data_IF_620615616551
#
_entry.id   IF_620615616551
#
_cell.length_a   1.000
_cell.length_b   1.000
_cell.length_c   1.000
_cell.angle_alpha   90.00
_cell.angle_beta   90.00
_cell.angle_gamma   90.00
#
_symmetry.space_group_name_H-M   'P 1'
#
loop_
_entity.id
_entity.type
_entity.pdbx_description
1 polymer ?
#
# COMPACT_ATOMS: atom_id res chain seq x y z
N UNK A 1 1.04 -1.36 -29.29
CA UNK A 1 1.80 0.19 -29.37
C UNK A 1 2.49 -0.41 -27.69
N UNK A 2 3.64 -0.83 -27.74
CA UNK A 2 4.55 -1.00 -26.45
C UNK A 2 6.32 -0.36 -26.81
N UNK A 3 6.49 0.70 -28.59
CA UNK A 3 7.41 0.92 -29.01
C UNK A 3 7.82 2.46 -27.89
N UNK A 4 8.78 2.30 -27.19
CA UNK A 4 9.01 2.82 -26.16
C UNK A 4 9.10 3.03 -24.59
N UNK A 5 8.33 1.88 -24.00
CA UNK A 5 8.08 1.47 -22.91
C UNK A 5 9.29 0.70 -22.46
N UNK A 6 10.38 1.39 -21.30
CA UNK A 6 11.45 0.88 -20.97
C UNK A 6 11.11 0.04 -19.67
N UNK A 7 12.28 -1.14 -19.74
CA UNK A 7 11.71 -2.63 -19.30
C UNK A 7 11.21 -3.13 -19.90
N UNK A 8 9.80 -3.35 -20.43
CA UNK A 8 9.13 -4.16 -21.44
C UNK A 8 9.44 -5.43 -21.46
N UNK A 9 10.52 -5.18 -22.43
CA UNK A 9 11.23 -6.46 -22.80
C UNK A 9 12.12 -7.63 -21.65
N UNK A 10 12.03 -7.09 -20.75
CA UNK A 10 12.60 -7.35 -19.22
C UNK A 10 11.15 -8.42 -18.39
N UNK A 11 10.00 -7.70 -18.64
CA UNK A 11 8.58 -8.54 -18.17
C UNK A 11 8.54 -9.96 -18.35
N UNK A 12 8.08 -11.06 -17.45
CA UNK A 12 7.58 -11.92 -17.82
C UNK A 12 6.78 -11.69 -18.97
N UNK A 13 6.56 -12.98 -19.97
CA UNK A 13 5.50 -13.15 -20.94
C UNK A 13 4.51 -12.63 -20.57
N UNK A 14 4.00 -13.30 -19.51
CA UNK A 14 2.41 -13.47 -19.12
C UNK A 14 1.87 -11.83 -18.76
N UNK A 15 2.86 -10.66 -18.48
CA UNK A 15 2.75 -9.41 -17.99
C UNK A 15 2.69 -8.58 -18.92
N UNK A 16 3.81 -9.18 -20.20
CA UNK A 16 3.55 -8.26 -21.21
C UNK A 16 2.29 -8.16 -21.91
N UNK A 17 1.57 -9.16 -21.90
CA UNK A 17 -0.10 -9.29 -22.79
C UNK A 17 -0.65 -8.54 -21.71
N UNK A 18 -0.73 -7.75 -20.83
CA UNK A 18 -1.63 -7.26 -19.69
C UNK A 18 -0.54 -5.67 -19.39
N UNK A 19 0.53 -5.44 -19.24
CA UNK A 19 1.13 -4.46 -18.75
C UNK A 19 1.32 -3.57 -20.22
N UNK A 20 0.43 -3.05 -20.83
CA UNK A 20 0.47 -2.47 -22.10
C UNK A 20 0.54 -1.25 -21.80
N UNK A 21 0.07 -0.64 -21.20
CA UNK A 21 -0.04 0.76 -20.86
C UNK A 21 0.59 1.60 -19.81
N UNK A 22 0.75 3.14 -19.47
CA UNK A 22 1.21 4.04 -18.56
C UNK A 22 -0.18 4.27 -17.80
N UNK A 23 0.02 4.86 -16.01
CA UNK A 23 -1.20 5.57 -15.69
C UNK A 23 -0.55 6.92 -15.78
N UNK A 24 -1.42 8.04 -16.33
CA UNK A 24 -1.00 9.48 -16.84
C UNK A 24 -1.51 9.94 -15.50
N UNK A 25 -0.32 10.43 -14.82
CA UNK A 25 -0.77 11.91 -13.71
C UNK A 25 -0.96 12.70 -13.74
N UNK A 26 -1.07 13.57 -14.85
CA UNK A 26 -1.29 14.54 -15.40
C UNK A 26 -2.86 14.82 -14.91
N UNK A 27 -2.69 16.43 -14.11
CA UNK A 27 -3.61 16.75 -13.38
C UNK A 27 -5.21 16.61 -13.98
N UNK A 28 -5.55 17.16 -15.63
CA UNK A 28 -6.31 16.74 -16.16
C UNK A 28 -6.84 15.69 -16.32
N UNK A 29 -6.12 14.47 -16.55
CA UNK A 29 -5.58 13.13 -16.65
C UNK A 29 -6.55 12.34 -15.60
N UNK A 30 -6.15 12.74 -13.95
CA UNK A 30 -6.62 12.18 -12.85
C UNK A 30 -7.89 12.35 -12.80
N UNK A 31 -8.35 13.36 -13.32
CA UNK A 31 -10.23 13.49 -13.14
C UNK A 31 -11.04 12.83 -14.06
N UNK A 32 -9.94 12.64 -15.38
CA UNK A 32 -10.76 11.32 -15.99
C UNK A 32 -10.86 10.42 -15.86
N UNK A 33 -9.77 9.97 -14.98
CA UNK A 33 -9.38 8.76 -14.78
C UNK A 33 -10.05 8.10 -13.65
N UNK A 34 -10.20 9.04 -12.66
CA UNK A 34 -11.15 8.36 -11.31
C UNK A 34 -12.22 7.55 -11.53
N UNK A 35 -13.17 7.67 -12.22
CA UNK A 35 -14.59 7.09 -12.06
C UNK A 35 -14.07 5.63 -13.05
N UNK A 36 -13.66 5.25 -13.91
CA UNK A 36 -13.10 4.37 -15.11
C UNK A 36 -12.34 3.86 -14.36
N UNK A 37 -11.30 3.90 -13.72
CA UNK A 37 -10.60 3.05 -12.59
C UNK A 37 -11.52 2.81 -11.55
N UNK A 38 -12.19 3.69 -10.86
CA UNK A 38 -12.92 2.68 -9.53
C UNK A 38 -13.67 1.98 -10.07
N UNK A 39 -14.65 1.72 -11.74
CA UNK A 39 -15.32 0.96 -11.88
C UNK A 39 -14.76 -0.22 -12.33
N UNK A 40 -13.72 -0.28 -12.94
CA UNK A 40 -12.84 -1.66 -12.81
C UNK A 40 -12.23 -2.44 -11.81
N UNK A 41 -12.03 -1.23 -10.52
CA UNK A 41 -11.72 -2.16 -9.38
C UNK A 41 -13.00 -2.49 -8.79
N UNK A 42 -14.18 -2.26 -8.82
CA UNK A 42 -15.15 -2.79 -8.63
C UNK A 42 -15.87 -3.71 -9.16
N UNK A 43 -15.56 -3.91 -10.58
CA UNK A 43 -15.78 -5.31 -11.12
C UNK A 43 -14.82 -6.28 -10.51
N UNK A 44 -13.61 -5.78 -10.68
CA UNK A 44 -12.89 -6.82 -10.08
C UNK A 44 -13.15 -7.40 -8.21
N UNK A 45 -13.32 -6.39 -7.89
CA UNK A 45 -13.77 -6.89 -6.43
C UNK A 45 -15.16 -7.70 -6.16
N UNK A 46 -16.13 -7.79 -7.40
CA UNK A 46 -17.11 -8.64 -7.26
C UNK A 46 -16.68 -9.94 -7.67
N UNK A 47 -15.79 -10.12 -8.52
CA UNK A 47 -15.29 -10.95 -9.18
C UNK A 47 -14.24 -11.65 -8.30
N UNK A 48 -13.87 -11.43 -6.66
CA UNK A 48 -13.22 -12.03 -5.76
C UNK A 48 -14.06 -13.08 -5.10
N UNK A 49 -13.15 -14.22 -5.10
CA UNK A 49 -13.65 -14.89 -4.06
C UNK A 49 -13.57 -14.75 -2.83
N UNK A 50 -14.53 -14.22 -1.93
CA UNK A 50 -14.55 -13.67 -0.01
C UNK A 50 -15.03 -14.56 0.54
N UNK A 51 -15.17 -15.86 -0.20
CA UNK A 51 -15.89 -16.85 0.75
C UNK A 51 -14.97 -17.39 2.17
N UNK A 52 -15.89 -17.43 3.27
CA UNK A 52 -15.39 -17.71 4.53
C UNK A 52 -14.74 -16.31 5.42
N UNK A 53 -14.95 -15.20 4.77
CA UNK A 53 -14.81 -13.90 5.22
C UNK A 53 -15.75 -12.86 4.98
N UNK A 54 -16.49 -12.60 6.65
CA UNK A 54 -17.24 -11.87 6.37
C UNK A 54 -16.64 -10.19 6.51
N UNK A 55 -17.26 -9.26 5.72
CA UNK A 55 -16.96 -7.97 4.74
C UNK A 55 -17.98 -7.22 5.15
N UNK A 56 -17.58 -6.20 5.80
CA UNK A 56 -18.63 -5.38 6.61
C UNK A 56 -18.24 -3.73 6.49
N UNK A 57 -18.62 -2.86 5.87
CA UNK A 57 -18.32 -1.21 6.25
C UNK A 57 -18.70 -0.79 6.89
N UNK A 58 -17.76 0.26 7.67
CA UNK A 58 -17.86 1.25 8.72
C UNK A 58 -17.64 2.47 8.66
N UNK A 59 -17.61 3.29 9.34
CA UNK A 59 -16.84 4.94 9.04
C UNK A 59 -15.70 4.86 10.56
N UNK A 60 -14.84 4.93 10.60
CA UNK A 60 -14.35 5.47 11.31
C UNK A 60 -14.45 7.04 11.74
N UNK A 61 -14.48 6.78 13.48
CA UNK A 61 -15.42 8.56 13.46
C UNK A 61 -14.42 9.35 14.15
N UNK A 62 -13.71 10.63 13.76
CA UNK A 62 -12.78 11.14 15.01
C UNK A 62 -13.53 12.51 14.87
N UNK A 63 -12.71 13.51 15.95
CA UNK A 63 -13.63 14.79 16.11
C UNK A 63 -13.65 15.96 14.76
N UNK A 64 -12.73 15.51 14.11
CA UNK A 64 -12.77 16.13 12.66
C UNK A 64 -12.88 15.70 11.40
N UNK A 65 -13.03 14.64 11.90
CA UNK A 65 -12.90 13.52 10.18
C UNK A 65 -14.21 12.22 10.47
N UNK A 66 -14.72 11.73 9.30
CA UNK A 66 -15.49 10.57 9.38
C UNK A 66 -14.67 9.92 7.91
N UNK A 67 -14.45 9.00 8.57
CA UNK A 67 -13.20 8.23 7.15
C UNK A 67 -14.15 6.59 6.82
N UNK A 68 -14.33 6.55 6.24
CA UNK A 68 -15.08 5.28 5.20
C UNK A 68 -14.03 4.51 5.42
N UNK A 69 -14.03 2.81 6.14
CA UNK A 69 -13.71 1.64 6.85
C UNK A 69 -14.04 0.46 5.94
N UNK A 70 -13.50 -0.73 5.59
CA UNK A 70 -13.71 -1.53 4.88
C UNK A 70 -13.20 -2.77 5.69
N UNK A 71 -13.94 -3.99 6.35
CA UNK A 71 -13.66 -4.60 7.58
C UNK A 71 -13.56 -6.50 7.10
N UNK A 72 -12.92 -6.66 6.81
CA UNK A 72 -12.15 -8.43 5.78
C UNK A 72 -12.37 -8.82 7.41
N UNK A 73 -12.76 -9.83 7.67
CA UNK A 73 -12.64 -10.82 9.18
C UNK A 73 -12.97 -12.06 8.96
N UNK A 74 -12.12 -13.24 9.35
CA UNK A 74 -12.54 -14.42 9.14
C UNK A 74 -13.85 -15.06 10.27
N UNK A 75 -13.89 -15.89 10.37
CA UNK A 75 -14.49 -16.60 11.45
C UNK A 75 -14.14 -17.21 13.08
N UNK A 76 -13.16 -16.31 13.10
CA UNK A 76 -12.34 -16.88 14.28
C UNK A 76 -12.79 -16.55 15.74
N UNK A 77 -13.35 -16.99 16.77
CA UNK A 77 -14.12 -16.58 17.74
C UNK A 77 -13.13 -15.63 18.76
N UNK A 78 -11.56 -16.29 18.63
CA UNK A 78 -10.67 -15.61 19.73
C UNK A 78 -10.16 -14.54 19.22
N UNK A 79 -9.35 -13.34 19.59
CA UNK A 79 -9.12 -11.88 19.05
C UNK A 79 -7.89 -12.56 18.49
N UNK A 80 -7.79 -12.01 17.17
CA UNK A 80 -6.87 -12.49 16.13
C UNK A 80 -6.09 -10.47 15.99
N UNK A 81 -4.79 -11.08 15.54
CA UNK A 81 -4.26 -9.69 14.59
C UNK A 81 -5.10 -8.83 14.01
N UNK A 82 -4.55 -7.49 13.94
CA UNK A 82 -5.19 -6.55 12.99
C UNK A 82 -4.34 -6.20 11.63
N UNK A 83 -4.66 -5.60 10.65
CA UNK A 83 -3.71 -4.96 9.37
C UNK A 83 -4.52 -3.70 9.35
N UNK A 84 -4.79 -2.36 9.65
CA UNK A 84 -4.97 -1.00 9.08
C UNK A 84 -4.16 -0.91 7.80
N UNK A 85 -5.05 -1.48 6.60
CA UNK A 85 -4.28 -1.57 5.19
C UNK A 85 -4.73 0.07 4.53
N UNK A 86 -3.52 0.29 3.82
CA UNK A 86 -3.65 1.64 2.60
C UNK A 86 -3.93 1.25 1.47
N UNK A 87 -5.07 1.69 0.37
CA UNK A 87 -4.94 1.22 -0.98
C UNK A 87 -4.48 1.95 -1.68
N UNK A 88 -3.66 1.23 -2.96
CA UNK A 88 -2.55 2.01 -4.24
C UNK A 88 -3.31 3.02 -4.99
N UNK A 89 -2.54 3.51 -5.79
CA UNK A 89 -3.33 4.74 -6.66
C UNK A 89 -2.88 6.14 -6.49
N UNK A 90 -1.78 6.27 -6.14
CA UNK A 90 -0.98 7.45 -6.03
C UNK A 90 -1.29 8.68 -5.33
N UNK A 91 -2.03 8.33 -4.19
CA UNK A 91 -2.85 8.98 -3.91
C UNK A 91 -3.92 9.86 -4.05
N UNK A 92 -3.76 9.92 -5.62
CA UNK A 92 -4.68 10.48 -5.92
C UNK A 92 -6.02 9.70 -6.74
N UNK A 93 -5.70 8.46 -6.87
CA UNK A 93 -6.76 7.27 -7.19
C UNK A 93 -7.36 6.62 -6.15
N UNK A 94 -8.28 5.54 -6.65
CA UNK A 94 -8.98 4.48 -5.88
C UNK A 94 -9.65 4.98 -4.69
N UNK A 95 -10.20 3.70 -3.75
CA UNK A 95 -11.20 3.73 -2.93
C UNK A 95 -10.88 2.17 -2.16
N UNK A 96 -11.93 1.72 -1.42
CA UNK A 96 -12.09 0.60 -0.60
C UNK A 96 -12.07 -0.58 -1.73
N UNK A 97 -12.58 -0.55 -3.22
CA UNK A 97 -12.42 -1.50 -3.99
C UNK A 97 -11.19 -2.04 -4.82
N UNK A 98 -10.24 -1.15 -4.62
CA UNK A 98 -8.77 -0.40 -5.20
C UNK A 98 -7.76 -2.21 -4.81
N UNK A 99 -7.74 -2.27 -3.91
CA UNK A 99 -6.95 -3.72 -3.47
C UNK A 99 -7.74 -4.67 -2.41
N UNK A 100 -8.87 -4.71 -2.82
CA UNK A 100 -10.15 -5.58 -2.20
C UNK A 100 -9.62 -6.90 -2.85
N UNK A 101 -9.01 -7.32 -3.23
CA UNK A 101 -8.55 -8.92 -3.53
C UNK A 101 -7.26 -9.00 -2.64
N UNK A 102 -6.29 -8.37 -2.34
CA UNK A 102 -5.42 -7.86 -1.71
C UNK A 102 -5.73 -8.39 -0.36
N UNK A 103 -6.50 -7.15 0.27
CA UNK A 103 -7.23 -7.36 1.72
C UNK A 103 -7.72 -8.39 1.70
N UNK A 104 -8.67 -9.09 0.96
CA UNK A 104 -9.38 -11.17 0.79
C UNK A 104 -7.92 -11.91 1.27
N UNK A 105 -7.04 -11.52 0.13
CA UNK A 105 -5.74 -12.63 0.56
C UNK A 105 -4.75 -12.75 1.87
N UNK A 106 -4.58 -11.17 3.14
CA UNK A 106 -4.20 -10.77 3.66
C UNK A 106 -5.38 -11.26 4.73
N UNK A 107 -6.68 -11.39 4.83
CA UNK A 107 -7.55 -12.02 5.83
C UNK A 107 -7.08 -13.28 5.82
N UNK A 108 -7.39 -14.14 4.59
CA UNK A 108 -7.56 -15.23 4.80
C UNK A 108 -6.36 -15.79 5.19
N UNK A 109 -5.12 -15.73 4.08
CA UNK A 109 -4.16 -16.24 4.61
C UNK A 109 -3.31 -16.08 5.62
N UNK A 110 -3.17 -14.87 6.49
CA UNK A 110 -2.72 -14.39 7.53
C UNK A 110 -3.46 -14.43 8.70
N UNK A 111 -4.77 -14.73 8.68
CA UNK A 111 -5.51 -15.10 9.77
C UNK A 111 -5.91 -13.99 10.48
N UNK A 112 -6.22 -13.07 10.07
CA UNK A 112 -5.77 -11.70 10.58
C UNK A 112 -6.93 -10.71 10.71
N UNK A 113 -8.03 -9.62 10.77
CA UNK A 113 -8.88 -8.79 10.67
C UNK A 113 -8.01 -7.92 9.90
N UNK A 114 -8.65 -7.40 8.94
CA UNK A 114 -8.20 -6.56 7.92
C UNK A 114 -9.11 -5.16 7.72
N UNK A 115 -8.12 -4.06 7.98
CA UNK A 115 -9.50 -2.47 8.14
C UNK A 115 -8.70 -1.95 7.09
N UNK A 116 -9.36 -1.69 5.92
CA UNK A 116 -9.02 -0.85 4.54
C UNK A 116 -9.64 0.08 5.12
N UNK A 117 -8.80 1.51 4.08
CA UNK A 117 -8.99 2.64 4.65
C UNK A 117 -9.37 3.64 3.08
N UNK A 118 -10.56 3.63 3.55
CA UNK A 118 -11.08 5.17 2.19
C UNK A 118 -10.79 6.47 2.41
N UNK A 119 -9.13 7.08 2.45
CA UNK A 119 -8.57 7.64 2.52
C UNK A 119 -9.10 8.70 1.60
N UNK A 120 -8.73 10.04 2.05
CA UNK A 120 -9.01 11.28 0.92
C UNK A 120 -7.78 11.94 0.60
N UNK A 121 -8.14 11.90 -0.97
CA UNK A 121 -7.05 12.03 -2.15
C UNK A 121 -6.79 13.22 -2.66
N UNK A 122 -5.54 13.26 -3.08
CA UNK A 122 -4.71 14.36 -3.81
C UNK A 122 -5.17 14.33 -5.73
N UNK A 123 -5.55 15.71 -5.85
CA UNK A 123 -4.27 17.17 -5.18
C UNK A 123 -5.92 17.56 -4.56
N UNK A 124 -6.79 17.68 -4.36
CA UNK A 124 -7.87 18.11 -3.83
C UNK A 124 -7.39 18.06 -2.18
N UNK A 125 -6.72 16.91 -1.53
CA UNK A 125 -6.60 16.58 -0.13
C UNK A 125 -5.33 16.35 -0.58
N UNK A 126 -4.30 17.30 -0.34
CA UNK A 126 -2.96 16.70 -0.34
C UNK A 126 -2.54 16.68 1.24
N UNK A 127 -1.37 16.25 1.33
CA UNK A 127 -0.24 16.49 2.38
C UNK A 127 -1.09 17.18 3.72
N UNK A 128 -1.36 16.94 4.70
CA UNK A 128 -1.38 15.75 5.34
C UNK A 128 -3.01 14.96 5.32
N UNK A 129 -3.82 15.47 4.40
CA UNK A 129 -4.90 14.54 5.18
C UNK A 129 -5.25 13.26 4.54
N UNK A 130 -4.45 12.74 3.42
CA UNK A 130 -4.79 11.11 3.62
C UNK A 130 -4.15 10.39 4.70
N UNK A 131 -3.12 11.12 5.34
CA UNK A 131 -2.27 10.35 6.54
C UNK A 131 -3.16 10.47 7.99
N UNK A 132 -3.89 11.48 7.88
CA UNK A 132 -4.64 12.24 8.58
C UNK A 132 -5.73 10.95 9.00
N UNK A 133 -6.22 10.79 7.87
CA UNK A 133 -7.58 9.75 7.62
C UNK A 133 -7.03 8.19 8.02
N UNK A 134 -5.67 8.06 7.65
CA UNK A 134 -4.82 6.63 8.32
C UNK A 134 -4.47 6.57 9.53
N UNK A 135 -4.24 7.65 10.17
CA UNK A 135 -4.34 7.89 11.72
C UNK A 135 -5.56 7.39 12.37
N UNK A 136 -6.71 8.23 11.88
CA UNK A 136 -8.13 8.01 12.25
C UNK A 136 -8.67 6.59 12.53
N UNK A 137 -7.98 5.83 11.29
CA UNK A 137 -8.33 4.48 11.17
C UNK A 137 -8.00 4.36 11.98
N UNK A 138 -6.37 3.81 12.17
CA UNK A 138 -5.43 3.30 13.23
C UNK A 138 -6.40 3.33 15.13
N UNK A 139 -6.56 4.53 15.01
CA UNK A 139 -7.30 4.66 16.29
C UNK A 139 -8.51 4.44 16.67
N UNK A 140 -9.52 4.73 15.62
CA UNK A 140 -10.62 3.90 15.41
C UNK A 140 -10.79 1.92 15.82
N UNK A 141 -9.28 1.41 14.85
CA UNK A 141 -9.17 0.36 15.52
C UNK A 141 -8.74 -0.51 17.08
N UNK A 142 -7.53 0.41 17.00
CA UNK A 142 -7.41 0.70 18.46
C UNK A 142 -8.93 0.24 19.48
N UNK A 143 -9.46 1.74 19.48
CA UNK A 143 -10.65 2.10 20.11
C UNK A 143 -11.92 0.57 20.55
N UNK A 144 -11.63 0.52 18.80
CA UNK A 144 -13.00 -0.92 18.83
C UNK A 144 -12.63 -2.48 18.64
N UNK A 145 -11.41 -2.26 18.90
CA UNK A 145 -10.80 -3.75 19.22
C UNK A 145 -11.32 -4.89 19.48
N UNK A 146 -12.00 -4.85 20.74
CA UNK A 146 -12.88 -6.25 21.46
C UNK A 146 -14.24 -5.80 20.11
N UNK A 147 -15.13 -5.16 19.97
CA UNK A 147 -16.45 -5.73 18.83
C UNK A 147 -15.86 -5.79 17.40
N UNK A 148 -14.68 -5.72 17.09
CA UNK A 148 -14.07 -6.04 15.70
C UNK A 148 -13.01 -7.44 16.19
N UNK A 149 -12.91 -8.14 17.26
CA UNK A 149 -12.45 -9.63 17.88
C UNK A 149 -10.87 -9.11 17.07
N UNK A 150 -10.49 -8.04 17.63
CA UNK A 150 -9.10 -7.67 17.58
C UNK A 150 -7.80 -7.91 18.94
N UNK A 151 -7.25 -8.38 18.53
CA UNK A 151 -6.19 -8.28 19.80
C UNK A 151 -5.17 -7.15 19.41
N UNK A 152 -5.82 -5.99 20.25
CA UNK A 152 -5.26 -4.55 20.17
C UNK A 152 -3.76 -4.94 20.45
N UNK A 153 -3.00 -5.61 20.84
CA UNK A 153 -1.33 -5.95 21.40
C UNK A 153 -1.11 -5.76 20.29
N UNK A 154 -1.52 -6.35 18.96
CA UNK A 154 -0.96 -6.99 17.63
C UNK A 154 -1.36 -6.74 16.77
N UNK A 155 -1.27 -5.24 16.32
CA UNK A 155 -1.80 -4.53 15.27
C UNK A 155 -0.64 -3.62 14.11
N UNK A 156 -0.59 -4.40 12.90
CA UNK A 156 0.39 -4.17 12.07
C UNK A 156 -0.41 -3.25 11.19
N UNK A 157 0.42 -2.70 10.60
CA UNK A 157 -0.01 -1.46 9.22
C UNK A 157 0.90 -2.36 7.75
N UNK A 158 0.06 -2.38 6.97
CA UNK A 158 -0.06 -2.66 5.62
C UNK A 158 -0.46 -1.61 4.65
N UNK A 159 -0.04 -1.56 3.48
CA UNK A 159 -0.73 -0.48 1.87
C UNK A 159 0.56 -0.93 0.66
N UNK A 160 -0.19 -1.28 -0.11
CA UNK A 160 0.24 -1.26 -1.59
C UNK A 160 0.73 0.39 -2.38
N UNK A 161 2.14 0.69 -2.85
CA UNK A 161 2.13 1.56 -3.71
C UNK A 161 1.85 3.01 -2.90
N UNK A 162 1.48 4.28 -3.33
CA UNK A 162 0.98 5.32 -2.25
C UNK A 162 0.76 4.88 -0.65
N UNK A 163 -0.23 3.85 -0.83
CA UNK A 163 -0.88 3.77 0.48
C UNK A 163 0.37 2.70 1.59
N UNK A 164 1.61 2.18 0.80
CA UNK A 164 2.55 1.66 1.60
C UNK A 164 3.38 2.92 2.19
N UNK A 165 3.55 4.34 1.56
CA UNK A 165 3.98 5.56 2.41
C UNK A 165 3.05 5.72 3.09
N UNK A 166 1.91 5.60 3.21
CA UNK A 166 0.52 5.64 4.86
C UNK A 166 1.06 4.73 5.63
N UNK A 167 1.14 3.92 5.73
CA UNK A 167 1.64 2.86 6.67
C UNK A 167 2.58 2.95 6.93
N UNK A 168 3.61 3.37 6.53
CA UNK A 168 5.09 3.58 6.80
C UNK A 168 4.91 5.09 7.97
N UNK A 169 4.30 5.78 7.39
CA UNK A 169 4.07 7.21 8.37
C UNK A 169 2.90 6.78 9.45
N UNK A 170 1.81 5.67 9.23
CA UNK A 170 1.87 4.96 10.72
C UNK A 170 2.97 4.41 11.58
N UNK A 171 3.75 3.84 10.49
CA UNK A 171 4.52 3.35 11.89
C UNK A 171 5.28 3.87 12.51
N UNK A 172 5.79 5.10 11.59
CA UNK A 172 6.53 6.16 12.27
C UNK A 172 6.38 6.67 13.42
N UNK A 173 4.88 7.10 13.21
CA UNK A 173 3.73 7.74 14.34
C UNK A 173 3.71 7.07 16.00
N UNK A 174 3.73 5.60 15.20
CA UNK A 174 3.83 5.13 16.67
C UNK A 174 5.15 5.08 17.16
N UNK A 175 5.88 4.81 16.23
CA UNK A 175 7.44 4.46 17.09
C UNK A 175 7.95 5.87 17.72
N UNK A 176 7.12 7.24 17.29
CA UNK A 176 7.87 8.27 18.38
C UNK A 176 6.74 8.56 18.99
N UNK A 177 5.60 7.57 19.51
CA UNK A 177 4.56 7.36 20.54
C UNK A 177 3.55 8.06 20.68
N UNK A 178 3.17 8.93 19.33
CA UNK A 178 2.08 10.00 18.99
C UNK A 178 0.87 9.03 18.83
N UNK A 179 0.75 7.69 18.17
CA UNK A 179 0.21 6.94 17.68
C UNK A 179 0.23 5.72 18.39
N UNK A 180 -0.94 4.47 18.72
CA UNK A 180 -1.13 3.32 19.14
C UNK A 180 -0.35 2.37 18.76
N UNK A 181 0.30 1.38 19.44
CA UNK A 181 1.59 0.56 19.41
C UNK A 181 1.53 -0.19 18.06
N UNK A 182 2.06 0.00 16.97
CA UNK A 182 1.99 -1.02 16.13
C UNK A 182 3.47 -2.06 15.82
N UNK A 183 3.13 -3.51 15.84
CA UNK A 183 4.35 -4.82 16.10
C UNK A 183 4.77 -4.86 14.30
N UNK A 184 4.09 -5.04 13.55
CA UNK A 184 4.38 -5.09 12.30
C UNK A 184 4.21 -4.13 11.11
N UNK A 185 4.97 -3.94 9.86
CA UNK A 185 4.45 -3.00 8.94
C UNK A 185 4.97 -3.79 7.61
N UNK A 186 3.93 -4.12 6.85
CA UNK A 186 3.97 -4.66 5.13
C UNK A 186 4.02 -3.60 4.23
N UNK A 187 4.96 -3.45 3.57
CA UNK A 187 4.97 -2.40 2.65
C UNK A 187 5.18 -3.34 0.97
N UNK A 188 4.24 -3.10 0.43
CA UNK A 188 4.46 -3.96 -1.03
C UNK A 188 4.13 -2.21 -2.01
N UNK A 189 5.44 -2.59 -2.86
CA UNK A 189 5.94 -2.02 -3.70
C UNK A 189 6.24 -0.57 -3.19
N UNK A 190 6.49 0.05 -2.34
CA UNK A 190 5.92 1.14 -0.81
C UNK A 190 7.23 2.58 -2.46
N UNK A 191 6.16 3.80 -2.43
CA UNK A 191 6.39 4.24 -2.87
C UNK A 191 6.88 5.57 -1.61
N UNK A 192 8.13 5.77 -1.10
CA UNK A 192 9.30 6.41 0.60
C UNK A 192 9.79 7.03 -0.13
N UNK A 193 10.42 7.69 -1.34
CA UNK A 193 11.13 9.07 -1.43
C UNK A 193 10.71 9.67 -2.33
N UNK A 194 10.47 10.83 -2.48
CA UNK A 194 10.25 11.98 -3.85
C UNK A 194 11.54 12.85 -3.94
N UNK A 195 13.02 12.02 -3.77
CA UNK A 195 13.83 12.37 -5.00
C UNK A 195 13.80 11.56 -5.47
N UNK A 196 14.92 11.97 -6.93
CA UNK A 196 15.16 11.18 -7.92
C UNK A 196 15.94 9.65 -7.33
N UNK A 197 15.92 8.34 -8.23
CA UNK A 197 16.50 7.32 -7.76
C UNK A 197 17.21 6.97 -9.41
N UNK A 198 18.10 6.15 -9.05
CA UNK A 198 18.49 5.40 -10.03
C UNK A 198 17.29 4.34 -10.81
N UNK A 199 16.45 4.51 -10.44
CA UNK A 199 15.26 3.16 -10.72
C UNK A 199 14.10 4.22 -11.70
N UNK A 200 13.83 5.32 -10.82
CA UNK A 200 13.20 6.36 -11.63
C UNK A 200 13.33 6.67 -12.84
N UNK A 201 14.69 6.54 -13.04
CA UNK A 201 15.72 7.53 -14.40
C UNK A 201 15.44 6.26 -15.07
N UNK A 202 16.11 4.97 -14.64
CA UNK A 202 15.94 3.96 -15.73
C UNK A 202 14.45 3.51 -15.93
N UNK A 203 13.40 3.39 -15.46
CA UNK A 203 11.90 3.19 -16.06
C UNK A 203 11.48 4.72 -15.83
N UNK A 204 11.86 5.80 -16.68
CA UNK A 204 11.23 6.74 -16.44
C UNK A 204 9.68 6.93 -17.91
N UNK A 205 9.94 5.67 -18.39
CA UNK A 205 8.64 5.35 -19.36
C UNK A 205 8.29 3.73 -19.23
N UNK A 206 8.03 2.92 -18.16
CA UNK A 206 8.14 1.75 -17.56
C UNK A 206 6.40 1.14 -17.48
N UNK A 207 6.19 0.40 -18.45
CA UNK A 207 4.54 -0.31 -17.59
C UNK A 207 4.46 -0.16 -16.67
N UNK A 208 2.43 0.41 -16.67
CA UNK A 208 1.46 0.27 -15.09
C UNK A 208 1.91 1.49 -14.84
N UNK A 209 2.96 1.46 -14.09
CA UNK A 209 3.83 3.08 -13.71
C UNK A 209 4.83 3.64 -13.93
N UNK A 210 5.52 4.53 -13.81
CA UNK A 210 6.71 4.85 -14.33
C UNK A 210 7.07 6.04 -13.99
N UNK A 211 8.80 6.80 -14.27
CA UNK A 211 9.18 8.08 -13.38
C UNK A 211 8.46 9.24 -13.38
N UNK A 212 7.82 9.13 -14.55
CA UNK A 212 7.34 11.12 -14.80
C UNK A 212 6.13 10.72 -14.05
N UNK A 213 5.22 9.82 -13.64
CA UNK A 213 3.80 9.54 -12.87
C UNK A 213 4.57 9.72 -11.26
N UNK A 214 5.62 8.91 -11.28
CA UNK A 214 6.44 9.15 -9.83
C UNK A 214 6.64 10.61 -9.76
N UNK A 215 6.97 11.55 -10.10
CA UNK A 215 7.26 12.85 -9.92
C UNK A 215 6.28 13.94 -9.62
N UNK A 216 5.01 13.74 -10.52
CA UNK A 216 3.71 14.12 -10.75
C UNK A 216 2.80 13.82 -9.61
N UNK A 217 2.87 12.63 -9.50
CA UNK A 217 1.96 12.28 -8.04
C UNK A 217 2.79 13.12 -6.59
N UNK A 218 3.99 12.67 -6.72
CA UNK A 218 4.35 13.60 -5.11
C UNK A 218 4.16 14.80 -4.85
N UNK A 219 4.49 15.32 -6.17
CA UNK A 219 4.10 17.20 -6.43
C UNK A 219 2.34 17.31 -6.14
N UNK A 220 1.58 16.28 -6.77
CA UNK A 220 0.22 16.41 -6.06
C UNK A 220 -0.20 16.19 -4.79
N UNK A 221 0.92 15.16 -4.36
CA UNK A 221 0.72 14.92 -2.75
C UNK A 221 1.31 15.56 -1.35
N UNK A 222 1.70 16.27 -1.83
CA UNK A 222 2.84 17.20 -1.19
C UNK A 222 2.58 18.78 -1.50
N UNK A 223 2.13 18.94 -2.86
CA UNK A 223 1.46 20.73 -2.83
C UNK A 223 2.65 22.11 -2.69
N UNK A 224 2.46 22.33 -1.41
CA UNK A 224 3.20 23.71 -1.38
C UNK A 224 4.07 22.79 0.22
N UNK A 225 4.22 21.99 1.05
CA UNK A 225 4.16 21.03 1.85
C UNK A 225 5.45 20.26 1.75
N UNK A 226 6.63 20.76 1.59
CA UNK A 226 8.37 19.91 1.53
C UNK A 226 8.95 19.41 2.80
N UNK A 227 8.09 19.45 4.02
CA UNK A 227 8.59 19.24 5.28
C UNK A 227 8.63 17.39 5.03
N UNK A 228 10.03 17.22 5.55
CA UNK A 228 10.46 15.40 5.80
C UNK A 228 9.34 14.83 6.21
N UNK A 229 8.66 14.92 7.50
CA UNK A 229 7.43 14.28 7.65
C UNK A 229 6.45 13.53 6.57
N UNK A 230 6.46 14.22 5.57
CA UNK A 230 5.16 13.75 4.79
C UNK A 230 5.85 12.81 3.81
N UNK A 231 7.52 12.47 4.13
CA UNK A 231 8.20 11.32 2.81
C UNK A 231 8.96 10.17 3.54
N UNK A 232 8.70 9.16 3.35
CA UNK A 232 9.17 7.85 4.66
C UNK A 232 10.57 8.20 4.96
N UNK A 233 11.23 8.22 3.60
CA UNK A 233 12.54 7.98 3.04
C UNK A 233 13.12 9.19 4.05
N UNK A 234 12.34 10.18 4.11
CA UNK A 234 13.35 11.53 4.58
C UNK A 234 13.44 11.59 5.80
N UNK A 235 13.06 10.21 6.78
CA UNK A 235 13.38 10.55 8.20
C UNK A 235 14.48 9.64 8.60
N UNK A 236 15.23 10.14 9.53
CA UNK A 236 16.70 9.70 9.52
C UNK A 236 16.90 9.15 11.04
N UNK A 237 16.35 8.82 11.46
CA UNK A 237 16.45 7.72 12.80
C UNK A 237 15.04 6.42 12.31
N UNK A 238 15.88 5.64 11.73
CA UNK A 238 14.35 4.50 11.77
C UNK A 238 14.49 3.25 13.06
N UNK A 239 15.17 3.37 14.13
CA UNK A 239 15.89 2.60 15.53
C UNK A 239 13.76 2.85 16.19
N UNK A 240 13.64 1.88 16.92
CA UNK A 240 12.30 1.26 17.00
C UNK A 240 11.08 1.73 16.13
N UNK A 241 11.73 1.56 14.63
CA UNK A 241 10.28 0.73 13.94
C UNK A 241 9.38 -0.52 14.12
N UNK A 242 8.42 -1.05 13.28
CA UNK A 242 8.27 -2.11 13.69
C UNK A 242 8.79 -3.13 12.49
N UNK A 243 9.11 -4.28 13.20
CA UNK A 243 9.57 -5.19 12.03
C UNK A 243 8.58 -5.01 10.70
N UNK A 244 9.55 -5.36 9.56
CA UNK A 244 9.23 -5.21 8.38
C UNK A 244 9.15 -6.34 7.77
N UNK A 245 7.69 -6.31 6.45
CA UNK A 245 8.30 -6.93 5.22
C UNK A 245 7.85 -5.84 4.42
N UNK A 246 8.94 -6.11 2.91
CA UNK A 246 9.12 -4.94 1.92
C UNK A 246 8.78 -6.11 1.06
N UNK A 247 8.16 -5.51 -0.27
CA UNK A 247 8.07 -6.48 -0.99
C UNK A 247 8.29 -5.28 -3.03
N UNK A 248 9.24 -5.67 -3.42
CA UNK A 248 8.90 -4.91 -4.85
C UNK A 248 8.79 -5.56 -6.00
N UNK A 249 8.73 -4.73 -6.95
CA UNK A 249 9.07 -5.39 -8.47
C UNK A 249 10.22 -4.90 -9.25
N UNK A 250 10.76 -5.92 -9.79
CA UNK A 250 12.59 -5.69 -10.53
C UNK A 250 12.08 -4.47 -11.55
N UNK A 251 11.13 -4.24 -12.39
CA UNK A 251 11.04 -3.51 -13.59
C UNK A 251 9.91 -2.30 -13.14
N UNK A 252 10.71 -1.50 -11.80
CA UNK A 252 9.50 -0.51 -11.18
C UNK A 252 10.58 1.37 -10.79
N UNK A 253 9.38 1.83 -11.03
CA UNK A 253 10.30 3.37 -10.79
C UNK A 253 10.82 3.38 -9.06
N UNK A 254 10.08 2.53 -8.24
CA UNK A 254 10.16 2.96 -6.64
C UNK A 254 11.10 1.48 -6.23
N UNK A 255 11.75 0.75 -7.28
CA UNK A 255 12.61 -0.42 -6.31
C UNK A 255 13.57 0.30 -5.53
N UNK A 256 14.38 0.97 -6.39
CA UNK A 256 15.81 1.54 -5.54
C UNK A 256 15.32 2.48 -4.21
N UNK A 257 14.47 3.00 -4.21
CA UNK A 257 13.70 3.50 -2.78
C UNK A 257 13.44 2.13 -1.80
N UNK A 258 12.81 0.99 -2.53
CA UNK A 258 12.43 -0.17 -1.50
C UNK A 258 13.35 -0.77 -0.75
N UNK A 259 14.65 -0.73 -1.81
CA UNK A 259 15.76 -1.37 -1.36
C UNK A 259 16.93 -0.70 0.15
N UNK A 260 16.74 1.08 -0.71
CA UNK A 260 17.43 1.32 0.41
C UNK A 260 16.86 1.49 1.51
N UNK A 261 15.17 1.90 1.36
CA UNK A 261 14.54 2.01 3.06
C UNK A 261 15.00 0.37 3.63
N UNK A 262 14.91 -0.78 3.02
CA UNK A 262 15.06 -2.01 3.64
C UNK A 262 16.54 -1.99 4.10
N UNK A 263 17.36 -1.30 3.97
CA UNK A 263 18.64 -1.73 3.90
C UNK A 263 19.05 -0.62 5.27
N UNK A 264 18.12 0.74 5.70
CA UNK A 264 18.31 1.24 6.48
C UNK A 264 17.65 1.06 7.64
N UNK A 265 16.83 0.55 7.41
CA UNK A 265 15.92 -0.50 8.58
C UNK A 265 16.50 -1.25 9.14
N UNK A 266 17.43 -2.52 8.36
CA UNK A 266 18.48 -3.17 8.39
C UNK A 266 20.00 -2.67 9.33
N UNK A 267 20.64 -1.59 9.14
CA UNK A 267 20.96 -0.89 9.33
C UNK A 267 20.81 -0.37 10.91
N UNK A 268 20.06 0.29 11.13
CA UNK A 268 18.80 0.69 12.53
C UNK A 268 18.43 -0.61 13.55
N UNK A 269 18.86 -1.68 13.19
CA UNK A 269 18.51 -2.68 14.23
C UNK A 269 17.18 -3.44 14.02
N UNK A 270 16.41 -2.64 13.06
CA UNK A 270 14.84 -3.50 12.77
C UNK A 270 14.96 -4.40 11.64
N UNK A 271 14.14 -5.37 12.53
CA UNK A 271 14.31 -6.95 11.41
C UNK A 271 13.49 -6.75 10.47
N UNK A 272 14.26 -7.11 8.96
CA UNK A 272 13.46 -6.54 7.90
C UNK A 272 13.30 -7.74 6.53
N UNK A 273 12.46 -8.05 6.15
CA UNK A 273 12.38 -8.96 5.29
C UNK A 273 12.13 -8.36 3.81
N UNK A 274 12.83 -8.67 2.93
CA UNK A 274 13.29 -7.75 1.44
C UNK A 274 12.70 -8.94 0.41
N UNK A 275 12.22 -8.49 -0.45
CA UNK A 275 11.76 -9.20 -1.68
C UNK A 275 11.55 -8.95 -2.63
N UNK A 276 12.54 -8.86 -3.83
CA UNK A 276 12.74 -8.19 -5.06
C UNK A 276 11.67 -8.97 -6.28
N UNK A 277 10.49 -9.35 -6.77
CA UNK A 277 10.19 -9.83 -7.80
C UNK A 277 10.50 -9.76 -9.18
N UNK A 278 11.13 -10.89 -9.53
CA UNK A 278 11.98 -10.67 -10.87
C UNK A 278 11.44 -10.48 -12.15
N UNK A 279 11.53 -9.71 -13.01
CA UNK A 279 10.85 -10.10 -14.30
C UNK A 279 9.22 -9.10 -14.26
N UNK A 280 9.00 -8.54 -12.65
CA UNK A 280 7.65 -8.23 -12.53
C UNK A 280 7.61 -6.46 -12.93
N UNK A 281 6.49 -5.64 -13.17
CA UNK A 281 6.31 -4.48 -12.72
C UNK A 281 5.00 -3.70 -11.51
N UNK A 282 5.31 -2.45 -11.30
CA UNK A 282 4.06 -2.39 -10.76
C UNK A 282 3.18 -2.56 -10.95
N UNK A 283 2.34 -2.94 -9.50
CA UNK A 283 1.05 -3.49 -9.45
C UNK A 283 0.50 -4.39 -10.12
N UNK A 284 1.82 -5.85 -10.41
CA UNK A 284 2.09 -7.09 -11.16
C UNK A 284 0.73 -7.97 -10.96
N UNK A 285 0.44 -7.87 -9.28
CA UNK A 285 -0.54 -8.89 -8.80
C UNK A 285 -1.81 -8.65 -8.83
N UNK A 286 -1.67 -7.00 -9.21
CA UNK A 286 -3.39 -6.23 -9.53
C UNK A 286 -3.76 -6.67 -10.51
N UNK A 287 -2.67 -6.94 -11.93
CA UNK A 287 -2.39 -7.24 -13.43
C UNK A 287 -3.15 -8.41 -13.38
N UNK A 288 -2.44 -9.54 -12.68
CA UNK A 288 -2.76 -10.83 -13.06
C UNK A 288 -2.60 -11.32 -11.66
N UNK A 289 -3.48 -11.54 -10.80
CA UNK A 289 -3.79 -11.80 -9.41
C UNK A 289 -3.47 -13.22 -9.22
N UNK A 290 -3.85 -13.86 -9.90
CA UNK A 290 -3.79 -15.59 -10.10
C UNK A 290 -2.52 -16.51 -10.55
N UNK A 291 -1.75 -15.37 -11.07
CA UNK A 291 -0.01 -15.65 -11.57
C UNK A 291 0.46 -16.11 -10.46
N UNK A 292 1.26 -17.34 -11.00
CA UNK A 292 2.51 -17.97 -9.67
C UNK A 292 3.17 -16.87 -8.62
N UNK A 293 3.32 -15.95 -9.53
CA UNK A 293 4.51 -14.84 -8.66
C UNK A 293 3.33 -13.80 -7.82
N UNK A 294 2.38 -13.59 -8.25
CA UNK A 294 1.38 -13.06 -7.78
C UNK A 294 0.95 -14.15 -6.47
N UNK A 295 0.29 -14.95 -6.50
CA UNK A 295 0.44 -16.34 -5.47
C UNK A 295 1.18 -16.38 -4.34
N UNK A 296 2.57 -16.13 -5.01
CA UNK A 296 3.99 -16.37 -3.96
C UNK A 296 4.30 -15.10 -3.15
N UNK A 297 3.61 -13.90 -3.69
CA UNK A 297 3.57 -12.74 -2.96
C UNK A 297 2.27 -12.95 -1.92
N UNK A 298 1.26 -13.03 -2.53
CA UNK A 298 0.30 -13.34 -1.32
C UNK A 298 0.38 -14.23 0.25
N UNK A 299 1.13 -15.34 -0.24
CA UNK A 299 1.22 -16.45 0.54
C UNK A 299 2.54 -15.80 1.58
N UNK A 300 3.74 -15.11 0.76
CA UNK A 300 4.58 -14.55 1.81
C UNK A 300 4.16 -13.36 2.64
N UNK A 301 2.99 -12.99 1.94
CA UNK A 301 2.26 -11.80 3.34
C UNK A 301 1.88 -12.53 4.26
N UNK A 302 0.87 -13.41 3.85
CA UNK A 302 -0.16 -14.31 4.51
C UNK A 302 1.34 -14.91 5.88
N UNK A 303 2.60 -15.83 5.26
CA UNK A 303 3.04 -16.28 6.41
C UNK A 303 3.81 -15.03 7.37
N UNK A 304 4.17 -13.81 7.08
CA UNK A 304 4.20 -12.72 7.77
C UNK A 304 3.50 -12.15 8.55
N UNK A 305 2.48 -12.10 8.42
CA UNK A 305 1.14 -11.79 9.07
C UNK A 305 0.90 -13.18 10.06
N UNK A 306 0.89 -14.20 10.30
CA UNK A 306 0.86 -15.54 10.78
C UNK A 306 1.99 -15.38 11.91
N UNK A 307 2.95 -14.66 11.64
CA UNK A 307 3.89 -14.92 12.56
C UNK A 307 4.04 -13.67 13.77
N UNK A 308 2.91 -13.06 13.45
CA UNK A 308 2.69 -11.31 14.63
C UNK A 308 2.04 -12.61 15.96
#
# INVERSE_FOLDING_TARGET
>A
MTDGLTGWERLDPALRAVATTRTNFALSAIKLMREPFNDRRREAAELTDAQGLQITDHTAQAKAASVPVRVYRGGQTEPVPAVVFCHAGGFALGNLDTDHRQCVELARRGGCTVVSVDYRLSPEHPYPAPLDDAVTALRWVAANATELGIDVARIAVAGSSAGAALAAGLAHGAADGSLPPIIFQLLHQPVLDDRATASKTEFAASPAFDGEGAELMWRHYLASDGSAASVPARRERLGGLPTALITCAEIDPFRDEAIEYAQRLLRAGVSTELHVFARTCHGFDSLLPDWSASQRLFELQGDALRRI
#
